data_IF_716425369115
#
_entry.id   IF_716425369115
#
_cell.length_a   1.000
_cell.length_b   1.000
_cell.length_c   1.000
_cell.angle_alpha   90.00
_cell.angle_beta   90.00
_cell.angle_gamma   90.00
#
_symmetry.space_group_name_H-M   'P 1'
#
loop_
_entity.id
_entity.type
_entity.pdbx_description
1 polymer ?
#
# COMPACT_ATOMS: atom_id res chain seq x y z
N UNK A 1 -44.77 28.21 -25.96
CA UNK A 1 -43.81 27.59 -26.22
C UNK A 1 -43.98 26.82 -25.48
N UNK A 2 -44.35 25.17 -25.49
CA UNK A 2 -43.54 24.13 -25.01
C UNK A 2 -42.27 24.00 -24.73
N UNK A 3 -41.81 24.11 -23.61
CA UNK A 3 -40.00 23.60 -23.31
C UNK A 3 -40.23 21.87 -23.91
N UNK A 4 -39.47 21.78 -25.00
CA UNK A 4 -39.92 20.41 -25.41
C UNK A 4 -39.14 19.33 -23.82
N UNK A 5 -40.55 18.63 -23.88
CA UNK A 5 -40.24 17.88 -22.63
C UNK A 5 -39.54 16.42 -22.96
N UNK A 6 -38.71 16.41 -23.94
CA UNK A 6 -38.33 15.31 -24.59
C UNK A 6 -36.72 15.88 -24.32
N UNK A 7 -36.30 17.45 -24.57
CA UNK A 7 -34.93 17.69 -24.08
C UNK A 7 -34.75 18.14 -22.75
N UNK A 8 -35.78 18.55 -21.84
CA UNK A 8 -35.87 18.29 -20.43
C UNK A 8 -35.42 17.29 -19.79
N UNK A 9 -36.15 15.58 -20.45
CA UNK A 9 -35.80 14.48 -20.05
C UNK A 9 -34.20 13.96 -20.47
N UNK A 10 -33.82 14.27 -21.55
CA UNK A 10 -32.51 14.14 -21.73
C UNK A 10 -31.51 15.18 -20.80
N UNK A 11 -31.67 16.21 -20.03
CA UNK A 11 -31.02 16.92 -19.51
C UNK A 11 -30.62 16.36 -17.73
N UNK A 12 -31.86 15.61 -17.37
CA UNK A 12 -32.10 14.63 -16.18
C UNK A 12 -31.35 13.30 -16.29
N UNK A 13 -31.47 13.04 -17.37
CA UNK A 13 -30.57 11.35 -17.53
C UNK A 13 -29.06 11.99 -17.74
N UNK A 14 -28.52 12.66 -18.36
CA UNK A 14 -27.32 13.69 -17.98
C UNK A 14 -27.14 13.96 -16.55
N UNK A 15 -27.48 14.24 -16.20
CA UNK A 15 -27.28 15.11 -14.92
C UNK A 15 -27.26 13.53 -13.78
N UNK A 16 -28.01 12.87 -14.32
CA UNK A 16 -27.83 11.75 -13.59
C UNK A 16 -26.81 10.93 -13.60
N UNK A 17 -26.48 10.56 -14.82
CA UNK A 17 -24.97 10.45 -15.48
C UNK A 17 -23.85 10.77 -14.61
N UNK A 18 -24.05 11.83 -14.51
CA UNK A 18 -23.00 12.95 -14.15
C UNK A 18 -22.51 12.65 -12.58
N UNK A 19 -23.64 12.76 -12.11
CA UNK A 19 -23.55 12.56 -10.83
C UNK A 19 -22.92 10.63 -9.98
N UNK A 20 -23.67 9.98 -10.84
CA UNK A 20 -23.31 8.43 -10.42
C UNK A 20 -21.80 8.40 -10.83
N UNK A 21 -21.10 8.97 -11.97
CA UNK A 21 -19.56 9.11 -12.12
C UNK A 21 -19.28 10.03 -10.98
N UNK A 22 -19.73 11.22 -11.04
CA UNK A 22 -19.06 11.48 -9.77
C UNK A 22 -18.44 11.08 -8.40
N UNK A 23 -19.58 10.09 -7.95
CA UNK A 23 -19.71 9.20 -6.93
C UNK A 23 -19.02 7.94 -6.84
N UNK A 24 -19.01 7.43 -8.23
CA UNK A 24 -17.55 6.25 -8.76
C UNK A 24 -16.70 6.49 -8.49
N UNK A 25 -16.38 7.93 -9.22
CA UNK A 25 -14.65 8.40 -8.33
C UNK A 25 -14.65 8.99 -7.11
N UNK A 26 -15.48 9.24 -6.66
CA UNK A 26 -15.65 9.36 -5.11
C UNK A 26 -14.92 8.34 -3.93
N UNK A 27 -16.14 7.45 -4.42
CA UNK A 27 -16.06 6.23 -3.70
C UNK A 27 -14.83 5.40 -3.89
N UNK A 28 -13.88 5.46 -5.20
CA UNK A 28 -12.72 4.77 -5.62
C UNK A 28 -11.60 5.53 -5.22
N UNK A 29 -11.47 6.84 -4.69
CA UNK A 29 -10.30 7.74 -4.41
C UNK A 29 -10.53 6.84 -2.99
N UNK A 30 -11.61 6.91 -2.43
CA UNK A 30 -11.68 6.61 -0.77
C UNK A 30 -11.27 5.03 -0.51
N UNK A 31 -12.16 4.05 -1.64
CA UNK A 31 -11.07 2.51 -1.21
C UNK A 31 -10.09 2.51 -1.60
N UNK A 32 -9.41 3.50 -2.54
CA UNK A 32 -7.83 3.55 -2.68
C UNK A 32 -6.83 4.13 -1.53
N UNK A 33 -7.70 5.06 -1.02
CA UNK A 33 -7.26 5.38 0.07
C UNK A 33 -7.03 4.58 1.68
N UNK A 34 -7.98 3.68 1.89
CA UNK A 34 -8.57 2.58 2.51
C UNK A 34 -7.32 1.75 2.19
N UNK A 35 -7.24 0.91 1.26
CA UNK A 35 -6.12 -0.14 0.59
C UNK A 35 -4.66 0.74 0.84
N UNK A 36 -4.61 1.94 0.45
CA UNK A 36 -3.09 2.18 1.20
C UNK A 36 -3.14 2.45 2.67
N UNK A 37 -3.91 2.82 3.27
CA UNK A 37 -3.76 2.68 4.69
C UNK A 37 -3.92 1.43 5.27
N UNK A 38 -4.23 0.44 4.50
CA UNK A 38 -3.99 -0.75 5.11
C UNK A 38 -3.08 -1.15 4.76
N UNK A 39 -2.76 -1.40 3.81
CA UNK A 39 -1.03 -1.67 3.64
C UNK A 39 -0.34 -1.12 3.83
N UNK A 40 -0.01 -0.18 4.39
CA UNK A 40 1.16 0.42 5.45
C UNK A 40 1.24 0.10 6.98
N UNK A 41 -0.71 -0.17 7.33
CA UNK A 41 -0.86 -0.36 8.78
C UNK A 41 -0.56 -2.16 8.71
N UNK A 42 -1.67 -2.83 8.19
CA UNK A 42 -1.88 -4.20 8.42
C UNK A 42 -0.58 -4.90 7.60
N UNK A 43 -0.20 -4.36 6.44
CA UNK A 43 1.25 -5.13 5.68
C UNK A 43 2.25 -4.72 5.85
N UNK A 44 2.70 -3.58 6.37
CA UNK A 44 4.06 -3.12 7.19
C UNK A 44 4.18 -3.26 8.18
N UNK A 45 3.59 -2.47 8.61
CA UNK A 45 3.69 -2.39 10.19
C UNK A 45 3.15 -3.47 11.67
N UNK A 46 2.00 -4.22 11.32
CA UNK A 46 1.63 -5.41 11.99
C UNK A 46 2.27 -6.89 11.86
N UNK A 47 1.72 -7.09 9.99
CA UNK A 47 1.91 -8.33 9.56
C UNK A 47 3.61 -8.24 9.02
N UNK A 48 4.40 -7.22 8.72
CA UNK A 48 6.03 -7.89 8.31
C UNK A 48 6.38 -7.39 9.83
N UNK A 49 6.66 -6.19 9.97
CA UNK A 49 7.41 -5.17 11.37
C UNK A 49 6.67 -6.29 13.00
N UNK A 50 5.61 -6.39 12.79
CA UNK A 50 5.42 -6.80 13.94
C UNK A 50 5.71 -7.46 15.19
N UNK A 51 6.25 -8.34 14.87
CA UNK A 51 7.16 -9.14 15.60
C UNK A 51 8.20 -9.12 14.95
N UNK A 52 8.86 -8.14 14.63
CA UNK A 52 10.61 -8.06 14.34
C UNK A 52 10.82 -7.23 15.17
N UNK A 53 12.25 -8.23 15.83
CA UNK A 53 13.31 -7.31 17.28
C UNK A 53 14.50 -7.57 16.15
N UNK A 54 15.37 -6.19 16.05
CA UNK A 54 15.31 -5.16 16.95
C UNK A 54 14.48 -4.35 15.87
N UNK A 55 14.88 -2.68 16.63
CA UNK A 55 14.62 -1.25 15.91
C UNK A 55 14.47 -1.61 14.60
N UNK A 56 13.26 -1.18 13.87
CA UNK A 56 12.65 -1.37 12.74
C UNK A 56 12.54 0.13 12.03
N UNK A 57 12.32 1.11 12.96
CA UNK A 57 12.56 2.39 12.40
C UNK A 57 12.75 2.47 10.80
N UNK A 58 13.75 2.81 11.04
CA UNK A 58 14.35 3.41 9.42
C UNK A 58 14.10 2.08 7.81
N UNK A 59 14.03 1.22 8.69
CA UNK A 59 13.46 0.31 7.38
C UNK A 59 12.21 -0.40 6.89
N UNK A 60 11.22 0.34 7.78
CA UNK A 60 9.86 0.64 7.76
C UNK A 60 9.78 1.82 7.41
N UNK A 61 10.36 2.81 7.25
CA UNK A 61 10.65 4.21 7.18
C UNK A 61 10.69 4.49 5.07
N UNK A 62 11.80 3.28 4.85
CA UNK A 62 12.24 2.73 3.65
C UNK A 62 11.28 2.22 2.57
N UNK A 63 11.08 1.12 3.18
CA UNK A 63 9.43 0.36 2.66
C UNK A 63 8.30 1.13 2.64
N UNK A 64 7.87 1.96 3.48
CA UNK A 64 6.79 2.65 3.47
C UNK A 64 6.90 3.60 2.27
N UNK A 65 8.12 4.13 1.83
CA UNK A 65 8.13 4.88 0.70
C UNK A 65 8.25 4.30 -1.06
N UNK A 66 8.35 2.37 -1.25
CA UNK A 66 7.91 1.92 -1.57
C UNK A 66 6.78 1.24 -2.30
N UNK A 67 5.60 1.74 -1.41
CA UNK A 67 4.21 1.30 -1.31
C UNK A 67 3.56 2.68 -1.96
N UNK A 68 2.79 1.83 -2.45
CA UNK A 68 2.27 3.70 -3.53
C UNK A 68 0.65 3.35 -3.54
N UNK A 69 -0.84 4.04 -3.37
CA UNK A 69 -1.43 3.90 -3.89
C UNK A 69 -1.62 4.31 -5.28
N UNK A 70 -2.41 3.24 -5.97
CA UNK A 70 -2.83 2.69 -6.81
C UNK A 70 -4.25 3.41 -8.02
N UNK A 71 -4.20 3.93 -8.90
CA UNK A 71 -5.34 4.36 -9.43
C UNK A 71 -5.51 3.93 -10.80
N UNK A 72 -6.28 3.86 -11.48
CA UNK A 72 -6.46 3.93 -12.85
C UNK A 72 -7.70 4.41 -13.78
N UNK A 73 -8.25 5.03 -13.82
CA UNK A 73 -9.66 5.30 -15.02
C UNK A 73 -9.97 4.54 -16.05
N UNK A 74 -10.32 3.42 -16.54
CA UNK A 74 -10.21 2.81 -17.92
C UNK A 74 -11.59 3.37 -18.41
N UNK A 75 -12.22 4.62 -18.05
CA UNK A 75 -13.66 4.31 -18.09
C UNK A 75 -13.63 4.85 -20.11
N UNK A 76 -14.58 4.16 -20.88
CA UNK A 76 -14.52 4.80 -22.07
C UNK A 76 -15.85 4.85 -22.82
N UNK A 77 -16.26 5.85 -23.49
CA UNK A 77 -17.78 6.04 -23.88
C UNK A 77 -18.58 5.60 -23.24
N UNK A 78 -19.64 4.46 -22.87
CA UNK A 78 -21.12 4.21 -21.76
C UNK A 78 -20.07 3.29 -21.15
N UNK A 79 -18.89 2.61 -21.14
CA UNK A 79 -18.54 1.44 -20.06
C UNK A 79 -17.61 2.50 -19.15
N UNK A 80 -17.70 2.31 -17.88
CA UNK A 80 -16.97 2.76 -17.24
C UNK A 80 -16.31 1.83 -15.79
N UNK A 81 -14.78 2.09 -15.93
CA UNK A 81 -14.33 0.93 -14.81
C UNK A 81 -12.88 2.08 -14.44
N UNK A 82 -13.27 1.86 -12.77
CA UNK A 82 -11.76 2.24 -12.29
C UNK A 82 -11.29 1.31 -11.79
N UNK A 83 -10.84 1.03 -11.70
CA UNK A 83 -8.66 0.34 -10.66
C UNK A 83 -8.41 1.25 -9.93
N UNK A 84 -8.52 0.09 -8.69
CA UNK A 84 -7.76 0.68 -7.50
C UNK A 84 -7.06 -0.42 -6.70
N UNK A 85 -6.07 0.21 -6.46
CA UNK A 85 -5.23 -0.66 -5.59
C UNK A 85 -3.80 -0.09 -4.45
N UNK A 86 -2.70 -1.13 -4.78
CA UNK A 86 -1.34 -0.43 -4.22
C UNK A 86 -0.29 -1.09 -5.14
N UNK A 87 0.58 -0.29 -5.73
CA UNK A 87 2.10 -0.74 -6.08
C UNK A 87 3.02 -0.73 -5.56
N UNK A 88 3.80 -1.86 -5.73
CA UNK A 88 5.04 -1.38 -5.01
C UNK A 88 6.38 -1.60 -6.10
N UNK A 89 7.09 -0.11 -6.02
CA UNK A 89 8.28 0.31 -6.47
C UNK A 89 9.32 -0.06 -5.95
N UNK A 90 10.25 -1.18 -6.13
CA UNK A 90 11.45 -1.66 -5.70
C UNK A 90 12.61 -0.02 -6.07
N UNK A 91 12.36 0.93 -6.94
CA UNK A 91 13.28 1.64 -7.40
C UNK A 91 13.09 3.11 -6.42
N UNK A 92 12.44 2.88 -6.10
CA UNK A 92 12.41 3.80 -4.69
C UNK A 92 12.88 3.50 -3.03
N UNK A 93 13.37 2.01 -3.72
CA UNK A 93 14.20 1.79 -2.46
C UNK A 93 15.85 2.07 -2.43
N UNK A 94 16.32 2.40 -4.09
CA UNK A 94 17.66 2.73 -4.53
C UNK A 94 18.69 3.95 -3.66
N UNK A 95 19.53 3.53 -2.80
CA UNK A 95 20.20 4.43 -2.00
C UNK A 95 19.62 5.14 -1.04
N UNK A 96 18.29 4.19 -0.27
CA UNK A 96 17.26 4.82 0.72
C UNK A 96 17.53 3.20 1.71
N UNK A 97 18.00 2.39 1.10
CA UNK A 97 17.34 1.25 1.98
C UNK A 97 19.00 0.86 2.57
N UNK A 98 19.61 1.38 3.73
CA UNK A 98 20.53 1.45 4.21
C UNK A 98 20.47 0.58 5.36
N UNK A 99 21.12 -0.73 6.06
CA UNK A 99 20.95 -1.20 7.39
C UNK A 99 22.19 0.09 7.98
N UNK A 100 21.86 0.85 8.29
CA UNK A 100 22.32 1.85 9.59
C UNK A 100 22.49 1.21 10.70
N UNK A 101 22.00 0.03 10.82
CA UNK A 101 21.54 -1.09 12.31
C UNK A 101 22.53 -1.45 13.29
N UNK A 102 22.65 -0.47 14.15
CA UNK A 102 23.40 -0.24 15.20
C UNK A 102 23.24 -2.02 15.98
N UNK A 103 22.61 -2.78 15.11
CA UNK A 103 22.72 -4.32 15.52
C UNK A 103 22.16 -5.19 14.50
N UNK A 104 23.33 -6.57 14.80
CA UNK A 104 23.49 -7.68 14.20
C UNK A 104 22.65 -8.67 14.55
N UNK A 105 22.70 -10.18 13.84
CA UNK A 105 21.81 -11.13 14.57
C UNK A 105 23.22 -12.18 14.94
N UNK A 106 23.53 -12.71 15.91
CA UNK A 106 24.42 -14.03 15.97
C UNK A 106 24.14 -15.32 16.56
N UNK A 107 23.99 -16.15 16.38
CA UNK A 107 22.59 -17.13 16.18
C UNK A 107 21.53 -16.59 16.61
N UNK A 108 20.93 -17.02 18.00
CA UNK A 108 19.72 -16.23 18.27
C UNK A 108 19.86 -15.16 18.94
N UNK A 109 20.98 -13.99 19.07
CA UNK A 109 21.02 -13.11 19.93
C UNK A 109 21.27 -12.06 19.14
N UNK A 110 20.95 -10.63 19.17
CA UNK A 110 21.52 -9.58 19.17
C UNK A 110 22.80 -8.93 19.29
N UNK A 111 24.03 -8.49 18.78
CA UNK A 111 24.73 -7.97 18.74
C UNK A 111 24.74 -6.77 18.63
N UNK A 112 24.88 -5.78 19.53
CA UNK A 112 25.41 -3.99 19.34
C UNK A 112 26.20 -3.66 18.71
N UNK A 113 26.50 -2.61 18.56
CA UNK A 113 27.67 -1.55 17.58
C UNK A 113 28.61 -1.77 18.14
N UNK A 114 28.34 -1.34 19.96
CA UNK A 114 28.97 -0.55 20.70
C UNK A 114 30.00 -2.55 21.24
N UNK A 115 29.86 -3.97 20.97
CA UNK A 115 30.39 -4.56 21.23
C UNK A 115 32.01 -5.22 20.36
N UNK A 116 33.09 -5.57 21.06
CA UNK A 116 34.22 -5.62 20.57
C UNK A 116 34.07 -6.74 19.43
N UNK A 117 33.20 -7.28 19.08
CA UNK A 117 32.70 -8.29 17.79
C UNK A 117 32.09 -7.62 16.96
N UNK A 118 31.59 -6.54 16.58
CA UNK A 118 30.75 -5.58 15.50
C UNK A 118 31.96 -4.95 14.46
N UNK A 119 31.70 -5.22 13.47
CA UNK A 119 32.98 -4.76 12.62
C UNK A 119 31.67 -3.93 11.29
N UNK A 120 32.30 -2.91 11.56
CA UNK A 120 31.21 -1.36 10.40
C UNK A 120 31.62 -1.43 9.22
N UNK A 121 32.10 -2.38 8.24
CA UNK A 121 32.08 -2.67 7.20
C UNK A 121 30.94 -1.56 6.01
N UNK A 122 31.77 -1.15 5.07
CA UNK A 122 30.86 -0.39 3.92
C UNK A 122 30.03 -1.31 3.39
N UNK A 123 30.48 -2.63 3.05
CA UNK A 123 29.40 -3.72 2.43
C UNK A 123 28.73 -4.80 3.69
N UNK A 124 27.42 -3.82 4.64
CA UNK A 124 27.43 -4.44 5.78
C UNK A 124 26.24 -5.49 5.37
N UNK A 125 26.22 -6.54 3.90
CA UNK A 125 25.33 -7.57 3.91
C UNK A 125 23.44 -7.10 3.46
N UNK A 126 23.33 -5.78 3.17
CA UNK A 126 22.51 -4.89 3.07
C UNK A 126 22.08 -5.72 1.31
N UNK A 127 20.74 -6.39 1.23
CA UNK A 127 20.36 -6.99 -0.34
C UNK A 127 20.06 -5.97 -1.36
N UNK A 128 20.30 -6.10 -2.72
CA UNK A 128 19.68 -5.14 -2.99
C UNK A 128 18.00 -4.91 -3.30
N UNK A 129 17.69 -3.88 -3.90
CA UNK A 129 16.63 -3.11 -3.88
C UNK A 129 15.41 -4.26 -3.92
N UNK A 130 15.47 -4.40 -5.41
CA UNK A 130 15.00 -6.40 -5.71
C UNK A 130 14.61 -6.90 -4.85
N UNK A 131 15.62 -7.61 -4.36
CA UNK A 131 15.62 -8.38 -3.41
C UNK A 131 14.81 -7.88 -1.85
N UNK A 132 14.75 -6.87 -1.42
CA UNK A 132 14.54 -6.36 -0.67
C UNK A 132 12.64 -6.44 -0.40
N UNK A 133 12.48 -5.84 -2.09
CA UNK A 133 10.81 -5.86 -2.17
C UNK A 133 10.63 -7.23 -2.77
N UNK A 134 11.07 -7.98 -3.24
CA UNK A 134 10.54 -10.01 -3.32
C UNK A 134 10.40 -10.20 -2.26
N UNK A 135 11.36 -10.29 -1.40
CA UNK A 135 11.21 -10.71 -0.20
C UNK A 135 10.19 -10.24 0.84
N UNK A 136 10.25 -9.18 1.12
CA UNK A 136 9.11 -8.57 1.98
C UNK A 136 7.59 -9.02 1.34
N UNK A 137 7.55 -9.08 -0.01
CA UNK A 137 6.18 -9.60 -0.38
C UNK A 137 6.04 -11.20 -0.14
N UNK A 138 6.99 -11.69 0.12
CA UNK A 138 6.77 -13.59 0.79
C UNK A 138 6.86 -13.50 2.33
N UNK A 139 7.37 -12.18 3.09
CA UNK A 139 7.22 -11.98 4.50
C UNK A 139 8.87 -12.59 5.11
N UNK A 140 9.29 -12.19 4.10
CA UNK A 140 11.19 -12.33 4.24
C UNK A 140 11.82 -11.01 4.65
N UNK A 141 12.26 -11.64 6.18
CA UNK A 141 12.89 -10.06 6.38
C UNK A 141 14.58 -9.96 6.05
N UNK A 142 15.08 -8.87 5.94
CA UNK A 142 16.69 -9.06 5.67
C UNK A 142 17.11 -9.06 6.78
N UNK A 143 17.65 -9.90 7.18
CA UNK A 143 18.96 -9.91 8.72
C UNK A 143 20.03 -9.62 7.75
N UNK A 144 21.13 -9.33 8.51
CA UNK A 144 22.50 -9.27 9.00
C UNK A 144 23.15 -9.91 9.75
N UNK A 145 24.20 -10.95 9.51
CA UNK A 145 25.29 -11.58 10.95
C UNK A 145 25.96 -10.31 11.13
N UNK A 146 25.98 -10.61 12.34
CA UNK A 146 27.77 -10.03 13.21
C UNK A 146 28.58 -10.49 11.97
N UNK A 147 29.19 -11.55 11.36
CA UNK A 147 30.27 -11.48 10.46
C UNK A 147 29.32 -11.01 8.69
N UNK A 148 28.37 -10.08 9.10
CA UNK A 148 27.88 -9.12 7.74
C UNK A 148 27.21 -10.35 6.69
N UNK A 149 26.92 -11.97 7.26
CA UNK A 149 26.52 -12.76 6.17
C UNK A 149 24.63 -12.43 5.70
N UNK A 150 24.36 -12.99 4.81
CA UNK A 150 22.93 -12.43 4.80
C UNK A 150 22.49 -13.55 5.41
N UNK A 151 21.24 -13.14 6.06
CA UNK A 151 20.43 -14.28 7.17
C UNK A 151 19.08 -14.00 7.41
N UNK A 152 17.97 -14.76 6.34
CA UNK A 152 16.67 -13.91 6.00
C UNK A 152 16.11 -14.73 6.91
N UNK A 153 15.09 -14.30 7.55
CA UNK A 153 13.61 -14.84 8.45
C UNK A 153 12.57 -14.54 7.93
N UNK A 154 12.22 -16.00 7.65
CA UNK A 154 10.04 -15.41 6.88
C UNK A 154 9.44 -15.76 8.31
N UNK A 155 8.64 -14.70 8.26
CA UNK A 155 7.17 -14.51 9.30
C UNK A 155 6.28 -15.63 9.30
N UNK A 156 6.13 -15.80 8.16
CA UNK A 156 4.73 -16.75 7.09
C UNK A 156 4.09 -15.42 7.09
N UNK A 157 4.07 -14.95 6.92
CA UNK A 157 3.08 -13.56 6.99
C UNK A 157 3.65 -12.96 5.41
N UNK A 158 2.55 -13.30 4.18
CA UNK A 158 3.11 -12.36 2.97
C UNK A 158 1.81 -11.34 3.03
N UNK A 159 2.58 -10.47 2.16
CA UNK A 159 1.74 -9.43 1.75
C UNK A 159 0.76 -9.69 0.93
N UNK A 160 0.76 -10.70 0.10
CA UNK A 160 -0.07 -11.10 -0.91
C UNK A 160 -1.33 -11.43 -0.02
N UNK A 161 -1.32 -12.34 1.12
CA UNK A 161 -2.57 -12.92 1.73
C UNK A 161 -2.83 -11.55 2.40
N UNK A 162 -2.23 -10.45 3.25
CA UNK A 162 -3.15 -9.45 4.12
C UNK A 162 -3.47 -8.74 2.76
N UNK A 163 -3.23 -8.04 1.32
CA UNK A 163 -3.64 -7.28 0.48
C UNK A 163 -4.84 -8.04 -0.08
N UNK A 164 -5.06 -9.70 0.02
CA UNK A 164 -6.09 -10.03 -0.54
C UNK A 164 -7.68 -9.63 0.63
N UNK A 165 -6.98 -10.16 1.67
CA UNK A 165 -8.05 -9.72 2.87
C UNK A 165 -9.10 -8.26 2.97
N UNK A 166 -7.24 -7.43 2.73
CA UNK A 166 -8.04 -5.75 2.55
C UNK A 166 -9.13 -5.70 1.23
N UNK A 167 -8.70 -6.10 -0.25
CA UNK A 167 -9.50 -5.85 -1.11
C UNK A 167 -10.56 -6.60 -0.74
N UNK A 168 -10.93 -7.80 -0.23
CA UNK A 168 -12.07 -8.31 0.38
C UNK A 168 -13.02 -7.40 1.27
N UNK A 169 -12.15 -6.92 2.11
CA UNK A 169 -12.58 -5.82 2.92
C UNK A 169 -13.22 -4.49 2.36
N UNK A 170 -13.05 -4.23 1.38
CA UNK A 170 -13.04 -3.00 1.02
C UNK A 170 -14.16 -3.32 -0.37
N UNK A 171 -14.27 -4.18 -0.94
CA UNK A 171 -15.22 -4.81 -1.63
C UNK A 171 -16.43 -4.72 -1.16
N UNK A 172 -17.30 -5.25 0.31
CA UNK A 172 -18.08 -4.80 0.83
C UNK A 172 -18.59 -3.50 1.21
N UNK A 173 -17.55 -2.69 1.28
CA UNK A 173 -17.92 -1.21 1.79
C UNK A 173 -18.20 -0.55 -0.20
N UNK A 174 -17.74 -0.96 -0.70
CA UNK A 174 -17.69 0.02 -2.47
C UNK A 174 -19.23 0.36 -2.51
N UNK A 175 -20.25 -0.45 -2.45
CA UNK A 175 -22.05 0.23 -2.41
C UNK A 175 -21.98 0.93 -1.39
N UNK A 176 -21.64 1.52 -0.13
CA UNK A 176 -21.48 2.25 1.10
C UNK A 176 -21.00 3.48 0.65
N UNK A 177 -19.83 3.42 -0.06
CA UNK A 177 -19.19 4.46 -0.96
C UNK A 177 -20.03 5.17 -1.94
N UNK A 178 -20.51 4.13 -2.44
CA UNK A 178 -20.97 4.93 -3.80
C UNK A 178 -22.10 5.50 -3.56
N UNK A 179 -23.23 5.56 -2.43
CA UNK A 179 -24.24 5.37 -1.53
C UNK A 179 -24.28 6.88 -1.25
N UNK A 180 -23.53 6.69 -0.15
CA UNK A 180 -22.75 7.98 0.37
C UNK A 180 -22.31 9.23 0.15
N UNK A 181 -21.90 8.96 -1.84
CA UNK A 181 -21.49 9.84 -2.59
C UNK A 181 -22.67 10.59 -3.63
N UNK A 182 -23.72 9.77 -4.05
CA UNK A 182 -24.84 10.02 -4.41
C UNK A 182 -25.54 10.90 -3.82
N UNK A 183 -25.78 10.51 -1.98
CA UNK A 183 -26.91 11.66 -1.37
C UNK A 183 -26.20 12.66 -1.14
N UNK A 184 -24.34 12.85 -1.10
CA UNK A 184 -23.58 14.23 -1.12
C UNK A 184 -23.72 14.74 -2.21
N UNK A 185 -23.96 14.38 -3.27
CA UNK A 185 -23.92 15.02 -4.56
C UNK A 185 -25.10 15.66 -4.90
N UNK A 186 -26.39 14.45 -4.33
CA UNK A 186 -27.34 15.42 -4.64
C UNK A 186 -28.12 15.84 -3.92
N UNK A 187 -27.63 16.12 -2.08
CA UNK A 187 -27.81 17.19 -1.43
C UNK A 187 -27.18 18.50 -1.86
N UNK A 188 -26.40 18.45 -2.37
CA UNK A 188 -25.35 19.86 -2.46
C UNK A 188 -25.76 20.16 -3.65
N UNK A 189 -26.59 19.95 -4.48
CA UNK A 189 -27.28 20.61 -5.43
C UNK A 189 -28.95 21.11 -5.39
N UNK A 190 -29.13 21.17 -3.67
CA UNK A 190 -30.25 21.57 -3.38
C UNK A 190 -29.90 22.47 -2.37
#
# INVERSE_FOLDING_TARGET
>A
MARDFSAFIEECVKDAENIAKEAMVTAAKKARLELYKGALKKGLQEGYYGQYSPSIYKRSHSLKKAILPFYEDRSKGSNWSIAVGVEYDAGRLKGLYHSNSKLHQSGDTWISRNSSGFSMSANNGIPDSNWIMENFMLGIHPRTTANHQYAPVNTGITQESIMSKLLDEQVDKISDYVNDAIMTAILSRW
#
